data_IF_111275195593
#
_entry.id   IF_111275195593
#
_cell.length_a   1.000
_cell.length_b   1.000
_cell.length_c   1.000
_cell.angle_alpha   90.00
_cell.angle_beta   90.00
_cell.angle_gamma   90.00
#
_symmetry.space_group_name_H-M   'P 1'
#
loop_
_entity.id
_entity.type
_entity.pdbx_description
1 polymer ?
#
# COMPACT_ATOMS: atom_id res chain seq x y z
N UNK A 1 -38.21 -28.49 -45.83
CA UNK A 1 -37.44 -27.25 -45.92
C UNK A 1 -38.23 -26.81 -44.48
N UNK A 2 -39.55 -26.92 -44.42
CA UNK A 2 -40.26 -25.97 -43.10
C UNK A 2 -39.48 -25.96 -41.86
N UNK A 3 -38.68 -27.62 -41.38
CA UNK A 3 -38.42 -27.69 -40.17
C UNK A 3 -37.41 -27.09 -39.69
N UNK A 4 -36.60 -26.88 -40.63
CA UNK A 4 -34.83 -26.21 -40.84
C UNK A 4 -35.12 -24.79 -40.55
N UNK A 5 -35.79 -24.16 -41.12
CA UNK A 5 -36.71 -22.84 -40.98
C UNK A 5 -36.89 -22.20 -39.29
N UNK A 6 -37.77 -23.34 -39.00
CA UNK A 6 -38.45 -23.56 -37.83
C UNK A 6 -36.89 -23.27 -37.11
N UNK A 7 -36.17 -24.52 -36.97
CA UNK A 7 -35.39 -24.35 -35.91
C UNK A 7 -34.26 -23.29 -35.62
N UNK A 8 -33.56 -22.97 -37.31
CA UNK A 8 -33.23 -21.70 -36.97
C UNK A 8 -34.12 -20.84 -36.53
N UNK A 9 -35.40 -20.53 -36.68
CA UNK A 9 -35.77 -19.27 -35.36
C UNK A 9 -35.89 -19.31 -34.36
N UNK A 10 -36.12 -20.49 -33.63
CA UNK A 10 -35.79 -20.80 -32.71
C UNK A 10 -34.54 -20.52 -31.99
N UNK A 11 -33.37 -21.21 -32.30
CA UNK A 11 -32.06 -20.66 -32.10
C UNK A 11 -31.80 -19.49 -31.94
N UNK A 12 -31.98 -18.78 -33.38
CA UNK A 12 -31.52 -17.09 -33.37
C UNK A 12 -33.07 -16.50 -32.43
N UNK A 13 -34.47 -16.72 -31.82
CA UNK A 13 -34.77 -16.36 -30.50
C UNK A 13 -33.79 -16.62 -29.14
N UNK A 14 -33.29 -18.12 -29.13
CA UNK A 14 -32.45 -18.45 -27.93
C UNK A 14 -31.18 -17.40 -27.77
N UNK A 15 -30.47 -16.79 -29.09
CA UNK A 15 -29.64 -16.20 -28.81
C UNK A 15 -29.94 -15.04 -28.59
N UNK A 16 -30.96 -14.21 -29.00
CA UNK A 16 -31.58 -12.88 -28.64
C UNK A 16 -32.18 -12.61 -26.95
N UNK A 17 -32.66 -14.07 -26.88
CA UNK A 17 -32.76 -13.78 -25.18
C UNK A 17 -31.54 -14.02 -24.24
N UNK A 18 -30.73 -14.35 -24.65
CA UNK A 18 -29.23 -14.84 -23.86
C UNK A 18 -28.46 -13.27 -24.16
N UNK A 19 -28.38 -12.47 -25.01
CA UNK A 19 -28.06 -11.27 -25.58
C UNK A 19 -29.13 -10.32 -24.69
N UNK A 20 -29.97 -10.49 -24.72
CA UNK A 20 -30.78 -9.46 -23.49
C UNK A 20 -30.33 -9.50 -22.24
N UNK A 21 -30.53 -10.77 -21.73
CA UNK A 21 -30.17 -11.30 -20.31
C UNK A 21 -28.84 -10.86 -20.03
N UNK A 22 -27.68 -10.66 -20.89
CA UNK A 22 -26.27 -10.49 -20.84
C UNK A 22 -26.39 -8.68 -20.59
N UNK A 23 -27.10 -8.00 -21.38
CA UNK A 23 -27.23 -6.84 -21.56
C UNK A 23 -27.63 -6.30 -19.70
N UNK A 24 -28.80 -7.05 -19.82
CA UNK A 24 -29.22 -6.68 -18.11
C UNK A 24 -29.09 -6.89 -17.17
N UNK A 25 -28.44 -7.92 -17.00
CA UNK A 25 -26.89 -7.76 -15.93
C UNK A 25 -26.16 -7.18 -15.97
N UNK A 26 -25.07 -7.14 -17.14
CA UNK A 26 -24.69 -5.72 -17.32
C UNK A 26 -24.94 -4.44 -16.32
N UNK A 27 -26.33 -4.12 -16.95
CA UNK A 27 -26.67 -3.15 -16.59
C UNK A 27 -27.27 -2.72 -14.71
N UNK A 28 -27.76 -4.22 -14.75
CA UNK A 28 -27.99 -4.19 -12.99
C UNK A 28 -26.66 -4.02 -12.32
N UNK A 29 -25.51 -4.64 -12.81
CA UNK A 29 -23.96 -4.34 -12.32
C UNK A 29 -23.85 -3.17 -12.54
N UNK A 30 -23.76 -2.06 -13.45
CA UNK A 30 -23.59 -0.77 -13.84
C UNK A 30 -24.32 0.28 -12.40
N UNK A 31 -25.70 -0.46 -12.10
CA UNK A 31 -26.15 0.77 -11.58
C UNK A 31 -25.53 0.44 -9.86
N UNK A 32 -25.31 -0.94 -9.71
CA UNK A 32 -25.12 -1.22 -8.39
C UNK A 32 -24.00 -0.74 -7.80
N UNK A 33 -22.66 -1.09 -9.26
CA UNK A 33 -21.51 0.19 -8.61
C UNK A 33 -21.65 1.81 -8.82
N UNK A 34 -22.27 1.95 -9.34
CA UNK A 34 -22.67 3.60 -9.74
C UNK A 34 -23.36 3.97 -8.21
N UNK A 35 -24.26 3.61 -7.63
CA UNK A 35 -25.04 3.49 -6.14
C UNK A 35 -24.10 3.29 -4.88
N UNK A 36 -22.99 2.12 -5.02
CA UNK A 36 -22.03 1.85 -3.97
C UNK A 36 -21.19 3.44 -4.43
N UNK A 37 -20.66 3.69 -5.84
CA UNK A 37 -19.98 4.56 -5.70
C UNK A 37 -20.01 5.94 -5.12
N UNK A 38 -21.44 6.34 -5.54
CA UNK A 38 -22.58 7.18 -4.67
C UNK A 38 -22.23 7.08 -3.46
N UNK A 39 -22.25 5.98 -2.87
CA UNK A 39 -22.22 5.67 -1.54
C UNK A 39 -20.96 6.08 -0.46
N UNK A 40 -19.77 5.44 -1.08
CA UNK A 40 -18.81 6.06 -0.46
C UNK A 40 -17.74 6.87 -1.58
N UNK A 41 -18.46 8.39 -1.90
CA UNK A 41 -18.09 8.91 -2.31
C UNK A 41 -17.47 10.05 -1.96
N UNK A 42 -17.74 10.26 -0.33
CA UNK A 42 -16.71 11.10 0.27
C UNK A 42 -15.81 10.14 0.86
N UNK A 43 -15.50 8.66 1.22
CA UNK A 43 -14.64 7.83 1.82
C UNK A 43 -13.31 8.32 0.50
N UNK A 44 -13.83 8.05 -0.69
CA UNK A 44 -12.99 8.00 -2.02
C UNK A 44 -12.61 9.62 -2.23
N UNK A 45 -12.87 10.45 -1.70
CA UNK A 45 -12.63 11.71 -1.52
C UNK A 45 -11.62 12.34 -0.30
N UNK A 46 -11.44 11.87 0.65
CA UNK A 46 -10.40 11.53 1.82
C UNK A 46 -9.70 10.59 1.32
N UNK A 47 -9.74 9.64 0.92
CA UNK A 47 -8.01 8.83 0.12
C UNK A 47 -7.66 9.37 -0.63
N UNK A 48 -8.45 10.05 -1.44
CA UNK A 48 -7.55 10.63 -2.55
C UNK A 48 -6.58 11.64 -2.18
N UNK A 49 -7.38 12.42 -0.96
CA UNK A 49 -6.78 13.68 -0.07
C UNK A 49 -5.33 13.22 0.55
N UNK A 50 -6.04 12.20 1.40
CA UNK A 50 -4.30 11.17 1.56
C UNK A 50 -3.29 10.62 0.69
N UNK A 51 -3.73 9.97 -0.36
CA UNK A 51 -2.87 9.47 -1.58
C UNK A 51 -2.14 10.92 -2.04
N UNK A 52 -3.10 12.38 -2.37
CA UNK A 52 -2.41 13.36 -2.70
C UNK A 52 -1.25 13.56 -1.86
N UNK A 53 -1.53 13.53 -0.76
CA UNK A 53 -0.28 13.96 0.60
C UNK A 53 0.83 12.96 0.31
N UNK A 54 0.53 11.74 0.04
CA UNK A 54 2.06 10.81 0.01
C UNK A 54 2.16 11.20 -1.65
N UNK A 55 1.76 11.58 -2.54
CA UNK A 55 2.36 11.84 -3.65
C UNK A 55 3.29 13.53 -3.70
N UNK A 56 3.04 14.18 -2.69
CA UNK A 56 3.43 15.25 -2.60
C UNK A 56 4.77 15.01 -1.64
N UNK A 57 5.28 14.02 -1.16
CA UNK A 57 6.39 13.81 -0.39
C UNK A 57 7.26 13.00 -1.28
N UNK A 58 6.78 12.27 -2.45
CA UNK A 58 7.53 11.61 -3.57
C UNK A 58 9.22 12.45 -4.00
N UNK A 59 9.96 11.84 -3.28
CA UNK A 59 11.63 12.45 -4.38
C UNK A 59 12.00 11.37 -5.17
N UNK A 60 12.83 11.92 -5.89
CA UNK A 60 13.58 11.32 -6.96
C UNK A 60 13.04 10.86 -8.12
N UNK A 61 14.33 10.50 -8.99
CA UNK A 61 13.46 10.73 -10.41
C UNK A 61 12.73 9.01 -10.37
N UNK A 62 12.78 8.30 -9.81
CA UNK A 62 11.54 7.14 -10.02
C UNK A 62 10.28 7.47 -9.93
N UNK A 63 9.85 8.71 -9.36
CA UNK A 63 8.88 9.10 -9.11
C UNK A 63 7.83 8.89 -10.91
N UNK A 64 9.26 9.18 -11.65
CA UNK A 64 8.55 9.66 -13.53
C UNK A 64 7.51 7.33 -13.60
N UNK A 65 8.46 6.88 -13.01
CA UNK A 65 7.49 5.32 -13.36
C UNK A 65 6.64 4.90 -12.54
N UNK A 66 6.48 5.97 -11.65
CA UNK A 66 5.17 5.39 -10.82
C UNK A 66 3.70 5.80 -11.46
N UNK A 67 2.82 4.32 -11.26
CA UNK A 67 1.25 4.76 -11.45
C UNK A 67 0.62 5.31 -10.78
N UNK A 68 0.01 6.83 -11.59
CA UNK A 68 -0.78 7.37 -10.03
C UNK A 68 -1.38 6.95 -9.07
N UNK A 69 -1.15 8.08 -7.86
CA UNK A 69 -2.04 7.36 -6.49
C UNK A 69 -3.34 7.73 -6.44
N UNK A 70 -4.33 7.23 -7.38
CA UNK A 70 -5.37 7.93 -7.22
C UNK A 70 -6.48 6.76 -6.42
N UNK A 71 -7.47 6.98 -5.77
CA UNK A 71 -8.06 5.86 -5.08
C UNK A 71 -9.03 5.71 -6.00
N UNK A 72 -9.10 4.22 -6.55
CA UNK A 72 -9.20 2.64 -7.40
C UNK A 72 -9.65 1.53 -6.38
N UNK A 73 -10.75 1.69 -6.04
CA UNK A 73 -11.45 0.72 -4.87
C UNK A 73 -11.05 -1.02 -5.75
N UNK A 74 -10.55 -0.85 -7.02
CA UNK A 74 -11.23 -2.19 -7.70
C UNK A 74 -9.07 -3.04 -7.56
N UNK A 75 -8.71 -2.11 -7.41
CA UNK A 75 -7.46 -1.97 -7.35
C UNK A 75 -6.58 -3.18 -6.62
N UNK A 76 -6.01 -4.15 -6.89
CA UNK A 76 -4.91 -4.65 -6.17
C UNK A 76 -3.75 -4.38 -6.03
N UNK A 77 -2.91 -3.62 -7.10
CA UNK A 77 -1.76 -3.22 -6.81
C UNK A 77 -1.41 -2.26 -6.12
N UNK A 78 -0.54 -2.47 -5.27
CA UNK A 78 -0.32 -0.95 -3.88
C UNK A 78 1.10 -0.91 -4.06
N UNK A 79 1.34 0.14 -4.10
CA UNK A 79 2.44 0.95 -4.40
C UNK A 79 3.78 1.27 -3.24
N UNK A 80 4.40 0.92 -3.87
CA UNK A 80 5.86 0.70 -2.29
C UNK A 80 6.80 1.40 -2.07
N UNK A 81 6.95 2.02 -1.28
CA UNK A 81 7.79 3.07 -1.44
C UNK A 81 8.77 2.85 0.31
N UNK A 82 10.31 3.32 0.00
CA UNK A 82 11.39 3.42 0.71
C UNK A 82 11.51 4.89 1.08
N UNK A 83 10.72 4.98 2.53
CA UNK A 83 10.75 6.02 3.22
C UNK A 83 11.88 6.62 4.15
N UNK A 84 12.50 7.46 4.48
CA UNK A 84 13.02 8.21 5.52
C UNK A 84 12.26 8.83 6.68
N UNK A 85 12.73 8.67 8.07
CA UNK A 85 11.80 9.25 8.95
C UNK A 85 12.86 9.95 9.53
N UNK A 86 12.99 11.10 10.46
CA UNK A 86 14.23 11.49 11.72
C UNK A 86 13.72 10.43 12.32
N UNK A 87 15.10 10.23 13.35
CA UNK A 87 15.32 9.48 13.95
C UNK A 87 14.67 10.24 15.76
N UNK A 88 13.45 9.23 16.14
CA UNK A 88 12.87 10.31 17.43
C UNK A 88 13.70 9.67 18.70
N UNK A 89 14.55 10.33 19.13
CA UNK A 89 15.82 9.70 20.52
C UNK A 89 14.67 10.09 21.57
N UNK A 90 13.67 8.74 22.13
CA UNK A 90 13.05 8.19 23.44
C UNK A 90 13.98 8.97 24.58
N UNK A 91 13.52 9.23 25.42
CA UNK A 91 14.13 10.12 26.78
C UNK A 91 15.65 9.54 27.49
N UNK A 92 15.56 8.13 27.09
CA UNK A 92 16.78 7.46 27.37
C UNK A 92 17.90 8.42 26.85
N UNK A 93 19.02 8.80 27.05
CA UNK A 93 20.58 9.41 27.32
C UNK A 93 21.24 8.48 26.22
N UNK A 94 21.10 7.26 26.16
CA UNK A 94 21.80 6.10 25.68
C UNK A 94 21.61 5.68 24.43
N UNK A 95 20.35 6.37 23.78
CA UNK A 95 19.96 6.31 22.56
C UNK A 95 20.74 7.00 21.58
N UNK A 96 20.89 8.24 22.35
CA UNK A 96 21.20 9.73 21.39
C UNK A 96 23.08 9.39 21.67
N UNK A 97 23.63 8.82 22.71
CA UNK A 97 24.52 9.07 22.64
C UNK A 97 25.34 7.65 21.45
N UNK A 98 24.54 6.59 21.63
CA UNK A 98 25.21 5.22 20.60
C UNK A 98 25.35 6.49 19.14
N UNK A 99 24.07 6.68 18.43
CA UNK A 99 23.64 7.62 17.60
C UNK A 99 24.59 8.62 17.10
N UNK A 100 25.23 9.22 17.84
CA UNK A 100 25.99 10.63 18.40
C UNK A 100 27.48 10.09 17.73
N UNK A 101 27.96 8.59 18.25
CA UNK A 101 29.08 7.75 17.81
C UNK A 101 29.03 7.19 16.61
N UNK A 102 28.12 6.43 16.18
CA UNK A 102 27.44 6.27 14.92
C UNK A 102 27.75 7.70 13.87
N UNK A 103 27.26 8.69 14.17
CA UNK A 103 26.99 10.20 12.99
C UNK A 103 28.45 10.16 13.02
N UNK A 104 29.26 10.21 14.25
CA UNK A 104 31.00 11.09 13.85
C UNK A 104 31.78 9.78 13.17
N UNK A 105 31.45 8.50 13.64
CA UNK A 105 32.33 7.63 12.83
C UNK A 105 32.28 7.35 11.20
N UNK A 106 31.11 7.86 10.92
CA UNK A 106 30.65 8.13 9.25
C UNK A 106 30.37 9.45 9.14
N UNK A 107 31.37 10.28 9.65
CA UNK A 107 31.12 11.78 9.36
C UNK A 107 30.19 12.44 8.95
N UNK A 108 29.04 11.90 9.71
CA UNK A 108 27.51 12.59 9.30
C UNK A 108 27.50 13.22 11.03
N UNK A 109 26.52 14.15 10.91
CA UNK A 109 25.25 15.00 11.48
C UNK A 109 24.33 14.13 11.93
N UNK A 110 24.15 14.17 13.13
CA UNK A 110 22.93 13.22 13.75
C UNK A 110 21.61 13.55 13.44
N UNK A 111 21.27 15.19 12.80
CA UNK A 111 20.58 14.72 11.72
C UNK A 111 20.29 14.41 10.34
N UNK A 112 21.01 14.00 10.12
CA UNK A 112 21.61 12.70 8.69
C UNK A 112 21.53 11.66 9.14
N UNK A 113 20.91 11.31 10.38
CA UNK A 113 20.45 9.62 10.48
C UNK A 113 19.47 9.49 10.74
N UNK A 114 18.28 8.46 10.05
CA UNK A 114 17.13 8.52 9.83
C UNK A 114 17.28 6.73 9.72
N UNK A 115 15.45 6.77 10.35
CA UNK A 115 15.12 5.50 10.35
C UNK A 115 14.74 5.27 9.12
N UNK A 116 14.55 3.97 8.14
CA UNK A 116 14.35 3.53 6.49
C UNK A 116 13.27 2.68 7.28
N UNK A 117 11.94 2.90 6.25
CA UNK A 117 10.90 1.72 6.56
C UNK A 117 10.48 1.80 4.97
N UNK A 118 9.73 0.65 4.90
CA UNK A 118 9.21 0.16 3.43
C UNK A 118 7.76 0.54 3.95
N UNK A 119 7.20 1.17 2.98
CA UNK A 119 5.54 1.79 2.90
C UNK A 119 4.97 1.32 1.90
N UNK A 120 4.24 0.41 2.10
CA UNK A 120 2.77 0.09 1.21
C UNK A 120 2.00 0.88 1.18
N UNK A 121 1.50 1.34 0.21
CA UNK A 121 0.23 2.74 -0.13
C UNK A 121 -0.62 1.89 -0.87
N UNK A 122 -1.95 1.60 -0.27
CA UNK A 122 -3.39 0.66 -1.14
C UNK A 122 -3.65 1.83 -2.04
N UNK A 123 -4.03 1.65 -3.04
CA UNK A 123 -4.69 2.51 -3.53
C UNK A 123 -6.41 2.58 -3.62
N UNK A 124 -6.85 1.08 -3.09
CA UNK A 124 -7.96 0.98 -2.91
C UNK A 124 -8.78 2.11 -1.14
N UNK A 125 -9.75 1.45 -0.68
CA UNK A 125 -10.05 1.83 0.77
C UNK A 125 -9.73 1.24 1.89
N UNK A 126 -8.54 0.67 1.58
CA UNK A 126 -7.80 -0.28 2.38
C UNK A 126 -6.86 0.47 3.85
N UNK A 127 -6.53 0.04 4.47
CA UNK A 127 -4.85 0.87 4.89
C UNK A 127 -3.81 0.49 4.74
N UNK A 128 -2.93 1.27 4.77
CA UNK A 128 -1.65 1.42 4.36
C UNK A 128 -0.51 1.15 5.64
N UNK A 129 0.50 0.33 5.46
CA UNK A 129 1.48 0.12 6.25
C UNK A 129 2.48 -0.12 6.17
N UNK A 130 3.32 0.32 6.98
CA UNK A 130 4.78 1.08 7.08
C UNK A 130 5.36 -0.49 8.12
N UNK A 131 6.11 -0.74 7.68
CA UNK A 131 7.07 -2.06 7.96
C UNK A 131 8.64 -1.23 8.37
N UNK A 132 8.84 -1.21 9.44
CA UNK A 132 10.46 -0.59 9.81
C UNK A 132 11.57 -1.42 9.40
N UNK A 133 12.72 -0.72 9.24
CA UNK A 133 13.57 -1.98 9.24
C UNK A 133 14.87 -1.66 9.76
N UNK A 134 14.93 -1.08 10.27
CA UNK A 134 15.76 -1.09 11.80
C UNK A 134 15.21 -0.73 13.26
N UNK A 135 15.68 -1.88 14.34
CA UNK A 135 15.43 -1.66 14.93
C UNK A 135 16.08 -1.15 16.09
N UNK A 136 16.04 -0.27 16.61
CA UNK A 136 16.90 0.37 17.65
C UNK A 136 16.58 0.53 19.41
N UNK A 137 15.81 -0.80 19.52
CA UNK A 137 15.51 -0.78 21.03
C UNK A 137 16.86 -2.28 21.52
N UNK A 138 17.93 -1.75 22.23
CA UNK A 138 18.77 -2.17 22.68
C UNK A 138 18.06 -3.78 23.15
N UNK A 139 17.06 -3.15 24.62
CA UNK A 139 16.88 -4.20 25.49
C UNK A 139 16.13 -5.53 24.49
N UNK A 140 15.83 -5.31 23.03
CA UNK A 140 14.86 -6.28 22.18
C UNK A 140 16.24 -6.93 21.87
N UNK A 141 17.19 -6.33 21.19
CA UNK A 141 18.42 -6.82 20.51
C UNK A 141 18.71 -7.42 21.41
N UNK A 142 19.16 -7.39 22.87
CA UNK A 142 19.85 -7.99 23.63
C UNK A 142 19.01 -9.24 24.34
N UNK A 143 17.37 -9.73 23.56
CA UNK A 143 16.85 -10.55 24.22
C UNK A 143 16.41 -11.46 22.68
N UNK A 144 17.64 -11.13 21.52
CA UNK A 144 17.63 -11.94 20.52
C UNK A 144 16.29 -12.03 19.57
N UNK A 145 15.85 -11.01 20.19
CA UNK A 145 14.07 -10.84 19.12
C UNK A 145 14.26 -9.60 18.35
N UNK A 146 14.69 -10.14 16.65
CA UNK A 146 14.22 -9.26 15.89
C UNK A 146 13.03 -9.53 15.34
N UNK A 147 12.22 -8.09 15.85
CA UNK A 147 10.48 -8.26 15.82
C UNK A 147 10.12 -7.03 14.11
N UNK A 148 9.84 -7.19 13.12
CA UNK A 148 9.44 -6.99 12.53
C UNK A 148 8.37 -5.92 12.48
N UNK A 149 8.62 -4.39 13.12
CA UNK A 149 7.97 -3.81 13.55
C UNK A 149 7.00 -2.94 12.43
N UNK A 150 5.74 -3.09 12.49
CA UNK A 150 4.39 -2.77 11.30
C UNK A 150 3.63 -1.65 11.95
N UNK A 151 3.57 -0.35 11.33
CA UNK A 151 2.65 0.27 11.94
C UNK A 151 1.68 0.76 10.67
N UNK A 152 0.62 1.19 10.60
CA UNK A 152 -0.39 1.81 10.33
C UNK A 152 -0.26 3.02 9.58
N UNK A 153 -0.28 3.41 8.18
CA UNK A 153 0.46 4.63 8.02
C UNK A 153 -1.26 5.88 8.09
N UNK A 154 -0.89 6.60 8.32
CA UNK A 154 -1.79 7.64 9.26
C UNK A 154 -0.93 9.16 8.47
N UNK A 155 -2.14 10.53 8.07
CA UNK A 155 -1.68 11.33 7.84
C UNK A 155 -0.28 12.12 8.54
N UNK A 156 -0.14 11.91 9.94
CA UNK A 156 0.63 12.65 10.48
C UNK A 156 2.15 12.24 10.60
N UNK A 157 1.68 10.46 10.10
CA UNK A 157 3.18 9.72 10.22
C UNK A 157 4.20 10.41 8.37
N UNK A 158 2.84 10.01 7.40
CA UNK A 158 3.29 11.27 5.93
C UNK A 158 4.12 12.45 6.54
N UNK A 159 3.86 13.06 6.99
CA UNK A 159 4.36 14.23 7.23
C UNK A 159 5.74 14.24 7.76
N UNK A 160 6.23 13.60 9.07
CA UNK A 160 7.28 13.00 9.42
C UNK A 160 8.36 12.48 8.45
N UNK A 161 8.03 12.18 7.06
CA UNK A 161 8.80 11.65 6.36
C UNK A 161 9.76 13.07 5.65
N UNK A 162 10.81 12.07 6.00
CA UNK A 162 12.07 13.63 5.20
C UNK A 162 12.60 12.78 3.66
N UNK A 163 11.99 11.55 3.25
CA UNK A 163 12.18 11.57 1.97
C UNK A 163 11.40 9.95 1.61
N UNK A 164 10.66 9.80 0.61
CA UNK A 164 9.90 9.12 -0.39
C UNK A 164 10.20 8.76 -1.30
N UNK A 165 10.85 7.52 -1.72
CA UNK A 165 11.43 6.99 -2.87
C UNK A 165 10.46 5.94 -3.30
N UNK A 166 10.05 5.72 -4.47
CA UNK A 166 8.84 5.26 -4.81
C UNK A 166 9.97 3.83 -5.61
N UNK A 167 9.83 2.58 -5.04
CA UNK A 167 10.58 1.49 -5.48
C UNK A 167 9.52 0.39 -6.15
N UNK A 168 8.42 0.32 -6.01
CA UNK A 168 7.80 -0.28 -7.18
C UNK A 168 6.40 -0.95 -6.81
N UNK A 169 5.68 -1.82 -7.02
CA UNK A 169 4.28 -2.30 -7.06
C UNK A 169 4.14 -3.77 -6.33
N UNK A 170 3.71 -4.00 -5.32
CA UNK A 170 2.83 -5.46 -4.84
C UNK A 170 1.44 -5.43 -4.85
N UNK A 171 1.04 -7.07 -4.80
CA UNK A 171 -0.05 -7.29 -5.06
C UNK A 171 -0.36 -8.28 -3.19
N UNK A 172 0.84 -8.52 -3.24
CA UNK A 172 0.67 -9.16 -1.54
C UNK A 172 0.06 -8.25 -0.59
N UNK A 173 -0.98 -8.42 0.11
CA UNK A 173 -1.62 -8.27 1.40
C UNK A 173 -0.57 -8.18 2.49
N UNK A 174 -1.31 -7.37 3.35
CA UNK A 174 -0.19 -7.06 4.44
C UNK A 174 -0.60 -8.43 5.61
N UNK A 175 -1.28 -9.59 5.49
CA UNK A 175 -1.08 -11.07 6.19
C UNK A 175 0.09 -11.58 5.42
N UNK A 176 0.22 -11.11 4.01
CA UNK A 176 1.20 -12.06 3.01
C UNK A 176 2.31 -11.89 3.38
N UNK A 177 2.34 -10.18 3.77
CA UNK A 177 3.81 -9.79 3.98
C UNK A 177 4.46 -10.36 5.53
N UNK A 178 3.39 -10.35 6.24
CA UNK A 178 3.75 -10.38 8.23
C UNK A 178 4.24 -11.81 7.56
N UNK A 179 3.55 -12.96 7.02
CA UNK A 179 3.50 -14.62 6.78
C UNK A 179 5.10 -14.32 6.54
N UNK A 180 5.58 -13.50 5.12
CA UNK A 180 7.30 -13.87 4.83
C UNK A 180 7.96 -13.33 6.04
N UNK A 181 7.76 -12.41 5.80
CA UNK A 181 8.75 -11.86 7.88
C UNK A 181 8.60 -12.70 8.49
N UNK A 182 7.78 -13.19 8.85
CA UNK A 182 7.70 -14.59 10.07
C UNK A 182 8.72 -15.44 10.39
N UNK A 183 8.65 -15.77 8.75
CA UNK A 183 9.05 -17.13 8.05
C UNK A 183 10.23 -17.20 7.95
N UNK A 184 10.86 -15.79 7.61
CA UNK A 184 12.44 -15.23 7.42
C UNK A 184 13.05 -14.93 8.90
N UNK A 185 12.39 -14.67 9.78
CA UNK A 185 13.14 -14.31 11.11
C UNK A 185 13.10 -15.90 11.64
N UNK A 186 11.96 -16.84 11.87
CA UNK A 186 12.11 -17.97 12.58
C UNK A 186 13.16 -18.90 11.41
N UNK A 187 13.64 -18.72 10.08
CA UNK A 187 14.49 -19.41 9.27
C UNK A 187 16.31 -18.40 9.58
N UNK A 188 16.21 -17.89 10.03
CA UNK A 188 17.41 -16.99 10.40
C UNK A 188 17.87 -17.66 12.04
N UNK A 189 17.28 -17.92 12.63
CA UNK A 189 17.63 -18.43 14.07
C UNK A 189 18.81 -19.85 14.30
#
# INVERSE_FOLDING_TARGET
MGLEALNKLASAGEAVYQNLSKKWDERKRRQAEEAWLAKHAEEIRQRNEFLSLVTTKVTGDSALEMAPLHCNPRETQRAVFLVTTPISFGVLEVSQSSYKLLARHVGMSLNSVSHWAVCVIDRGLGKCYCYDLMSDRLELTMLGKNYFRVAVITEEFVETWSSCYYIGETTKTHEEIQAIASYRIESSV
#
